data_IF_491314777845
#
_entry.id   IF_491314777845
#
_cell.length_a   1.000
_cell.length_b   1.000
_cell.length_c   1.000
_cell.angle_alpha   90.00
_cell.angle_beta   90.00
_cell.angle_gamma   90.00
#
_symmetry.space_group_name_H-M   'P 1'
#
loop_
_entity.id
_entity.type
_entity.pdbx_description
1 polymer ?
#
# COMPACT_ATOMS: atom_id res chain seq x y z
N UNK A 1 25.93 12.83 17.74
CA UNK A 1 26.53 11.10 18.32
C UNK A 1 25.58 10.91 17.76
N UNK A 2 26.32 9.27 17.73
CA UNK A 2 26.98 8.43 17.14
C UNK A 2 25.66 6.96 16.71
N UNK A 3 25.70 6.73 15.81
CA UNK A 3 25.02 5.62 15.38
C UNK A 3 24.04 5.37 14.01
N UNK A 4 24.17 4.51 13.10
CA UNK A 4 24.47 3.80 12.94
C UNK A 4 23.93 3.01 10.92
N UNK A 5 25.19 3.00 10.61
CA UNK A 5 24.89 2.84 8.77
C UNK A 5 24.18 1.57 8.99
N UNK A 6 23.22 1.43 8.35
CA UNK A 6 22.74 -0.07 7.53
C UNK A 6 22.47 -0.17 6.01
N UNK A 7 23.34 -0.64 4.92
CA UNK A 7 22.86 -0.70 3.83
C UNK A 7 21.71 -1.67 3.29
N UNK A 8 20.66 -0.89 2.55
CA UNK A 8 19.58 -1.61 1.77
C UNK A 8 20.47 -2.83 0.28
N UNK A 9 19.69 -3.52 0.24
CA UNK A 9 20.30 -4.49 -1.38
C UNK A 9 19.07 -4.54 -1.62
N UNK A 10 18.73 -3.90 -2.97
CA UNK A 10 18.04 -4.16 -3.82
C UNK A 10 18.66 -5.00 -5.31
N UNK A 11 17.77 -5.80 -5.72
CA UNK A 11 18.46 -6.56 -6.95
C UNK A 11 19.51 -5.54 -7.68
N UNK A 12 20.48 -6.08 -7.59
CA UNK A 12 22.10 -5.46 -8.59
C UNK A 12 22.77 -5.26 -7.92
N UNK A 13 22.65 -3.91 -7.50
CA UNK A 13 23.76 -2.80 -6.81
C UNK A 13 23.73 -1.73 -5.51
N UNK A 14 24.93 -1.31 -4.91
CA UNK A 14 25.15 -1.02 -3.60
C UNK A 14 24.68 0.80 -4.09
N UNK A 15 23.52 1.00 -3.12
CA UNK A 15 23.66 2.55 -2.94
C UNK A 15 23.87 3.11 -1.59
N UNK A 16 24.22 3.76 -1.30
CA UNK A 16 23.98 4.86 0.28
C UNK A 16 23.27 5.64 0.08
N UNK A 17 21.94 5.39 1.94
CA UNK A 17 20.87 6.36 1.76
C UNK A 17 21.34 7.86 2.06
N UNK A 18 21.39 8.69 1.43
CA UNK A 18 21.67 10.15 2.12
C UNK A 18 20.42 10.65 2.95
N UNK A 19 20.11 10.62 4.03
CA UNK A 19 19.31 11.43 5.02
C UNK A 19 19.40 12.67 4.47
N UNK A 20 18.33 13.27 3.54
CA UNK A 20 18.03 14.63 3.20
C UNK A 20 16.82 15.07 3.89
N UNK A 21 16.91 15.32 5.02
CA UNK A 21 15.23 16.12 5.16
C UNK A 21 15.21 17.57 4.59
N UNK A 22 15.02 17.35 3.23
CA UNK A 22 14.70 18.93 2.56
C UNK A 22 13.36 19.66 3.45
N UNK A 23 14.25 21.12 4.20
CA UNK A 23 13.31 21.97 4.63
C UNK A 23 13.65 22.34 3.73
N UNK A 24 12.50 23.91 2.91
CA UNK A 24 12.39 24.41 2.29
C UNK A 24 12.43 25.15 0.90
N UNK A 25 10.97 25.74 0.80
CA UNK A 25 10.95 27.37 0.02
C UNK A 25 11.20 26.83 -1.99
N UNK A 26 9.80 26.33 -2.28
CA UNK A 26 9.44 26.80 -3.79
C UNK A 26 7.46 26.34 -3.47
N UNK A 27 7.06 27.56 -2.97
CA UNK A 27 5.15 27.29 -3.24
C UNK A 27 4.58 26.90 -4.09
N UNK A 28 4.21 25.50 -4.53
CA UNK A 28 3.68 24.50 -4.54
C UNK A 28 3.61 23.58 -3.78
N UNK A 29 2.87 23.72 -2.98
CA UNK A 29 2.21 22.67 -1.96
C UNK A 29 1.98 21.28 -2.26
N UNK A 30 3.15 20.41 -2.76
CA UNK A 30 3.06 18.76 -2.88
C UNK A 30 2.70 18.33 -1.68
N UNK A 31 1.57 18.46 -1.68
CA UNK A 31 1.15 17.44 -0.44
C UNK A 31 0.10 16.84 -1.25
N UNK A 32 0.93 15.78 -1.95
CA UNK A 32 -0.03 14.79 -2.52
C UNK A 32 -0.74 14.20 -1.82
N UNK A 33 -2.46 14.54 -1.63
CA UNK A 33 -3.11 14.17 -0.36
C UNK A 33 -3.35 12.43 -0.29
N UNK A 34 -2.73 12.03 0.67
CA UNK A 34 -2.97 11.01 1.38
C UNK A 34 -3.92 10.75 0.97
N UNK A 35 -4.50 9.33 0.28
CA UNK A 35 -5.56 8.89 -0.39
C UNK A 35 -5.64 7.46 0.92
N UNK A 36 -6.88 6.71 1.15
CA UNK A 36 -7.00 5.70 1.84
C UNK A 36 -8.27 5.18 1.65
N UNK A 37 -8.96 4.17 1.22
CA UNK A 37 -10.34 3.72 0.46
C UNK A 37 -10.09 2.73 1.78
N UNK A 38 -11.17 2.78 2.78
CA UNK A 38 -11.76 1.47 3.65
C UNK A 38 -12.71 0.88 2.80
N UNK A 39 -12.60 -0.25 2.39
CA UNK A 39 -13.69 -0.99 1.76
C UNK A 39 -13.96 -2.19 2.55
N UNK A 40 -15.34 -2.31 2.82
CA UNK A 40 -16.24 -2.87 3.89
C UNK A 40 -17.15 -3.93 3.09
N UNK A 41 -16.72 -5.27 2.63
CA UNK A 41 -18.02 -6.39 1.62
C UNK A 41 -17.69 -7.86 2.58
N UNK A 42 -18.56 -8.65 2.32
CA UNK A 42 -18.75 -10.04 2.78
C UNK A 42 -18.16 -10.81 1.08
N UNK A 43 -17.49 -9.88 0.31
CA UNK A 43 -16.97 -10.91 -0.94
C UNK A 43 -17.73 -11.74 -1.84
N UNK A 44 -19.37 -11.42 -1.63
CA UNK A 44 -20.12 -12.24 -2.48
C UNK A 44 -20.27 -11.59 -4.07
N UNK A 45 -20.37 -10.69 -4.18
CA UNK A 45 -20.78 -10.28 -5.93
C UNK A 45 -19.23 -10.30 -6.60
N UNK A 46 -18.95 -11.35 -7.04
CA UNK A 46 -17.60 -11.42 -7.91
C UNK A 46 -17.81 -11.04 -9.14
N UNK A 47 -18.40 -10.33 -9.77
CA UNK A 47 -19.12 -10.49 -10.85
C UNK A 47 -18.32 -10.60 -12.01
N UNK A 48 -17.01 -9.59 -11.90
CA UNK A 48 -16.49 -9.76 -13.24
C UNK A 48 -14.66 -9.54 -12.41
N UNK A 49 -13.93 -10.38 -12.28
CA UNK A 49 -12.04 -10.00 -12.52
C UNK A 49 -11.92 -8.49 -13.13
N UNK A 50 -12.33 -8.51 -14.40
CA UNK A 50 -11.57 -7.66 -15.14
C UNK A 50 -11.97 -5.97 -14.47
N UNK A 51 -12.89 -6.23 -14.14
CA UNK A 51 -13.82 -4.91 -13.15
C UNK A 51 -12.49 -4.59 -12.02
N UNK A 52 -12.29 -5.54 -11.17
CA UNK A 52 -11.65 -5.50 -10.03
C UNK A 52 -9.84 -5.41 -9.98
N UNK A 53 -9.49 -5.43 -11.72
CA UNK A 53 -8.16 -5.32 -11.76
C UNK A 53 -8.03 -3.76 -12.32
N UNK A 54 -9.06 -3.29 -13.21
CA UNK A 54 -9.40 -1.94 -13.57
C UNK A 54 -9.42 -0.85 -12.27
N UNK A 55 -10.28 -1.39 -11.00
CA UNK A 55 -10.60 -0.49 -9.62
C UNK A 55 -9.05 -0.52 -9.12
N UNK A 56 -7.77 -1.48 -9.17
CA UNK A 56 -6.94 -1.55 -8.85
C UNK A 56 -5.65 -1.11 -9.50
N UNK A 57 -6.47 -1.19 -10.74
CA UNK A 57 -5.14 -0.01 -11.59
C UNK A 57 -5.36 1.60 -10.94
N UNK A 58 -6.52 1.88 -11.25
CA UNK A 58 -7.66 3.42 -11.13
C UNK A 58 -6.84 3.75 -9.31
N UNK A 59 -6.88 2.79 -8.67
CA UNK A 59 -6.45 3.32 -6.78
C UNK A 59 -4.93 3.11 -7.13
N UNK A 60 -4.18 2.04 -7.58
CA UNK A 60 -2.58 2.31 -7.39
C UNK A 60 -2.38 3.76 -8.28
N UNK A 61 -2.78 4.62 -9.31
CA UNK A 61 -2.55 5.23 -10.62
C UNK A 61 -2.78 6.53 -9.19
N UNK A 62 -3.76 6.44 -8.72
CA UNK A 62 -4.67 7.83 -7.35
C UNK A 62 -3.89 7.68 -6.44
N UNK A 63 -2.73 6.62 -6.12
CA UNK A 63 -1.96 6.68 -4.71
C UNK A 63 -2.68 6.26 -4.10
N UNK A 64 -4.00 5.92 -3.76
CA UNK A 64 -4.75 5.34 -2.86
C UNK A 64 -4.44 3.59 -2.13
N UNK A 65 -4.20 4.10 -1.30
CA UNK A 65 -4.13 2.95 0.09
C UNK A 65 -5.36 2.46 0.18
N UNK A 66 -5.59 1.15 -0.07
CA UNK A 66 -6.90 0.31 0.35
C UNK A 66 -6.82 -0.43 2.05
N UNK A 67 -7.50 -0.46 2.23
CA UNK A 67 -7.94 -1.12 3.31
C UNK A 67 -9.25 -1.98 3.33
N UNK A 68 -9.51 -3.27 3.63
CA UNK A 68 -10.59 -4.10 3.22
C UNK A 68 -10.69 -4.85 4.49
N UNK A 69 -12.18 -4.79 4.93
CA UNK A 69 -12.90 -5.69 5.93
C UNK A 69 -13.81 -6.28 5.38
N UNK A 70 -13.32 -7.96 5.39
CA UNK A 70 -14.18 -9.15 5.28
C UNK A 70 -15.12 -9.01 5.92
N UNK A 71 -16.45 -8.55 5.92
CA UNK A 71 -17.82 -8.54 6.33
C UNK A 71 -18.79 -10.46 6.80
N UNK A 72 -18.29 -11.23 5.99
CA UNK A 72 -19.11 -12.23 5.75
C UNK A 72 -19.18 -13.14 7.39
N UNK A 73 -19.90 -13.79 7.58
CA UNK A 73 -20.63 -14.54 8.17
C UNK A 73 -19.82 -15.61 7.90
N UNK A 74 -18.57 -16.50 8.65
CA UNK A 74 -17.82 -17.76 8.10
C UNK A 74 -19.05 -18.45 7.16
N UNK A 75 -18.41 -18.72 6.10
CA UNK A 75 -19.04 -19.87 4.92
C UNK A 75 -18.21 -20.43 4.42
N UNK A 76 -18.32 -22.14 3.98
CA UNK A 76 -17.46 -22.44 3.61
C UNK A 76 -17.17 -22.70 2.12
N UNK A 77 -17.39 -21.89 1.13
CA UNK A 77 -17.17 -21.54 -0.20
C UNK A 77 -17.75 -20.63 -1.10
N UNK A 78 -18.44 -19.70 -0.68
CA UNK A 78 -18.36 -18.28 -1.19
C UNK A 78 -17.65 -17.28 -1.13
N UNK A 79 -17.21 -17.44 0.07
CA UNK A 79 -16.21 -16.69 0.91
C UNK A 79 -14.63 -16.60 0.30
N UNK A 80 -14.14 -17.84 -0.19
CA UNK A 80 -12.80 -17.40 -0.27
C UNK A 80 -12.37 -16.57 -1.64
N UNK A 81 -13.45 -16.36 -2.35
CA UNK A 81 -12.68 -16.02 -3.70
C UNK A 81 -12.95 -14.29 -3.68
N UNK A 82 -14.07 -14.03 -2.85
CA UNK A 82 -14.13 -12.63 -2.63
C UNK A 82 -13.01 -11.98 -1.67
N UNK A 83 -13.16 -13.03 -0.23
CA UNK A 83 -11.47 -12.87 0.65
C UNK A 83 -9.96 -12.55 -0.36
N UNK A 84 -9.82 -13.49 -1.21
CA UNK A 84 -8.78 -13.86 -1.95
C UNK A 84 -8.55 -11.78 -2.48
N UNK A 85 -9.97 -11.32 -3.49
CA UNK A 85 -10.23 -10.33 -4.10
C UNK A 85 -9.36 -9.03 -3.29
N UNK A 86 -10.02 -9.46 -2.05
CA UNK A 86 -9.64 -8.13 -0.84
C UNK A 86 -8.59 -7.63 -0.55
N UNK A 87 -7.91 -9.12 -0.30
CA UNK A 87 -6.82 -8.83 0.05
C UNK A 87 -5.54 -8.94 -0.66
N UNK A 88 -5.73 -9.17 -1.95
CA UNK A 88 -4.89 -8.66 -2.95
C UNK A 88 -5.00 -7.32 -3.32
N UNK A 89 -6.02 -6.60 -3.02
CA UNK A 89 -6.33 -4.75 -2.84
C UNK A 89 -5.51 -4.25 -1.82
N UNK A 90 -5.93 -5.10 -0.66
CA UNK A 90 -5.13 -4.70 0.30
C UNK A 90 -3.47 -4.53 0.36
N UNK A 91 -3.05 -5.91 -0.23
CA UNK A 91 -1.53 -6.37 -0.26
C UNK A 91 -1.23 -5.27 -1.72
N UNK A 92 -1.79 -5.18 -2.46
CA UNK A 92 -0.77 -4.00 -4.01
C UNK A 92 -0.74 -2.85 -3.42
N UNK A 93 -1.83 -2.51 -2.85
CA UNK A 93 -1.96 -1.32 -2.34
C UNK A 93 -1.14 -0.40 -1.25
N UNK A 94 -0.81 -1.79 -0.52
CA UNK A 94 -0.15 -1.63 1.04
C UNK A 94 -1.21 -1.47 2.26
N UNK A 95 -1.94 -1.47 1.63
CA UNK A 95 -3.30 -0.93 2.79
C UNK A 95 -3.21 -2.97 3.88
N UNK A 96 -4.38 -2.64 4.55
CA UNK A 96 -4.51 -3.63 5.36
C UNK A 96 -5.76 -4.51 5.07
N UNK A 97 -5.44 -6.03 5.23
CA UNK A 97 -6.86 -6.91 4.84
C UNK A 97 -7.15 -7.46 6.84
N UNK A 98 -8.70 -6.95 6.78
CA UNK A 98 -9.29 -8.03 8.37
C UNK A 98 -10.27 -8.23 8.09
N UNK A 99 -10.46 -9.74 9.05
CA UNK A 99 -11.50 -10.73 8.55
C UNK A 99 -12.05 -10.35 9.58
N UNK A 100 -13.30 -9.93 10.31
CA UNK A 100 -14.11 -9.28 11.47
C UNK A 100 -15.47 -9.42 10.92
N UNK A 101 -16.25 -10.11 11.52
CA UNK A 101 -17.79 -10.47 11.22
C UNK A 101 -18.57 -8.96 11.85
N UNK A 102 -18.20 -8.56 12.47
CA UNK A 102 -18.34 -7.34 13.15
C UNK A 102 -18.10 -6.77 14.49
N UNK A 103 -19.28 -6.03 14.46
CA UNK A 103 -19.50 -5.83 16.37
C UNK A 103 -17.82 -4.91 16.86
N UNK A 104 -17.77 -5.29 18.27
CA UNK A 104 -16.37 -4.91 18.75
C UNK A 104 -14.79 -4.83 18.06
N UNK A 105 -14.97 -5.96 17.34
CA UNK A 105 -13.92 -6.19 16.38
C UNK A 105 -13.37 -5.55 15.33
N UNK A 106 -14.88 -5.36 14.72
CA UNK A 106 -14.44 -4.02 13.93
C UNK A 106 -14.79 -2.71 14.29
N UNK A 107 -14.59 -2.68 15.52
CA UNK A 107 -14.03 -0.95 16.01
C UNK A 107 -13.14 -0.89 16.20
N UNK A 108 -12.43 -1.92 16.34
CA UNK A 108 -10.62 -1.78 17.17
C UNK A 108 -9.99 -1.68 15.74
N UNK A 109 -10.79 -2.22 14.64
CA UNK A 109 -9.72 -2.62 13.00
C UNK A 109 -9.76 -1.22 12.93
N UNK A 110 -11.26 -0.76 13.20
CA UNK A 110 -10.80 1.32 12.56
C UNK A 110 -10.19 1.84 13.03
N UNK A 111 -10.14 1.43 15.02
CA UNK A 111 -9.51 2.08 15.53
C UNK A 111 -7.55 2.20 15.34
N UNK A 112 -7.32 1.19 15.29
CA UNK A 112 -5.81 0.92 14.65
C UNK A 112 -5.94 1.21 12.84
N UNK A 113 -6.87 1.05 12.15
CA UNK A 113 -6.43 1.87 10.39
C UNK A 113 -6.32 3.62 10.85
N UNK A 114 -7.23 4.11 11.71
CA UNK A 114 -7.18 5.34 12.52
C UNK A 114 -5.80 5.74 12.45
N UNK A 115 -4.87 5.12 13.37
CA UNK A 115 -3.98 5.14 14.14
C UNK A 115 -2.59 4.95 13.36
N UNK A 116 -3.12 3.41 11.93
CA UNK A 116 -1.96 3.72 11.03
C UNK A 116 -1.95 4.36 9.87
N UNK A 117 -2.71 5.31 9.62
CA UNK A 117 -2.79 6.71 8.64
C UNK A 117 -2.09 7.68 9.02
N UNK A 118 -2.30 7.64 10.67
CA UNK A 118 -1.28 8.90 11.77
C UNK A 118 0.10 8.19 11.42
N UNK A 119 0.31 7.29 11.07
CA UNK A 119 2.24 6.77 11.03
C UNK A 119 2.21 6.30 9.11
N UNK A 120 1.85 7.38 8.73
CA UNK A 120 2.24 7.16 6.99
C UNK A 120 3.47 7.89 6.60
N UNK A 121 4.89 7.18 6.55
CA UNK A 121 5.66 7.94 5.87
C UNK A 121 5.34 7.77 4.29
N UNK A 122 6.51 9.86 3.92
CA UNK A 122 6.47 9.32 2.19
C UNK A 122 8.07 9.27 1.76
N UNK A 123 8.29 8.18 1.22
CA UNK A 123 10.16 7.62 0.45
C UNK A 123 9.87 8.11 -0.69
N UNK A 124 10.56 9.59 -1.35
CA UNK A 124 10.81 9.46 -2.57
C UNK A 124 12.08 8.94 -3.45
N UNK A 125 12.35 8.56 -4.49
CA UNK A 125 13.47 8.01 -5.14
C UNK A 125 13.28 7.84 -6.55
N UNK A 126 14.36 8.14 -7.14
CA UNK A 126 14.40 8.73 -8.53
C UNK A 126 14.66 7.00 -9.26
N UNK A 127 13.86 6.49 -10.20
CA UNK A 127 14.16 5.54 -10.48
C UNK A 127 15.30 5.72 -11.74
N UNK A 128 16.19 4.65 -12.22
CA UNK A 128 17.39 4.87 -12.93
C UNK A 128 16.77 4.52 -14.35
N UNK A 129 15.84 3.27 -14.27
CA UNK A 129 14.83 3.59 -15.47
C UNK A 129 14.41 4.88 -15.51
N UNK A 130 14.38 5.94 -16.68
CA UNK A 130 13.27 6.54 -16.93
C UNK A 130 12.36 7.18 -18.50
N UNK A 131 12.42 5.23 -18.67
CA UNK A 131 11.41 5.01 -19.56
C UNK A 131 9.70 5.17 -19.49
N UNK A 132 8.58 5.25 -19.82
CA UNK A 132 7.23 5.58 -19.52
C UNK A 132 6.60 4.60 -20.76
N UNK A 133 7.07 3.37 -20.31
CA UNK A 133 6.75 1.87 -21.20
C UNK A 133 5.15 1.41 -20.35
N UNK A 134 4.57 2.16 -19.58
CA UNK A 134 3.54 1.43 -18.70
C UNK A 134 4.05 0.20 -17.95
N UNK A 135 5.12 -0.05 -18.07
CA UNK A 135 5.28 -1.70 -17.52
C UNK A 135 5.25 -1.65 -15.97
N UNK A 136 4.96 -2.61 -15.34
CA UNK A 136 5.15 -2.97 -13.84
C UNK A 136 6.39 -2.82 -13.25
N UNK A 137 6.42 -1.81 -12.41
CA UNK A 137 7.84 -1.84 -11.52
C UNK A 137 7.76 -1.96 -10.16
N UNK A 138 8.00 -3.19 -9.55
CA UNK A 138 8.19 -3.56 -8.43
C UNK A 138 8.92 -2.88 -7.49
N UNK A 139 8.03 -2.56 -6.28
CA UNK A 139 8.93 -1.71 -5.21
C UNK A 139 9.39 -2.70 -3.77
N UNK A 140 10.60 -2.59 -3.66
CA UNK A 140 10.90 -3.66 -2.38
C UNK A 140 11.30 -2.61 -1.42
N UNK A 141 10.88 -2.59 -0.10
CA UNK A 141 11.46 -1.71 0.86
C UNK A 141 12.15 -2.61 2.09
N UNK A 142 13.33 -1.88 2.46
CA UNK A 142 13.96 -3.11 3.76
C UNK A 142 14.66 -2.04 4.16
N UNK A 143 14.31 -2.32 5.62
CA UNK A 143 14.61 -1.94 6.87
C UNK A 143 15.41 -2.17 7.97
N UNK A 144 15.92 -1.80 8.48
CA UNK A 144 17.31 -2.19 9.35
C UNK A 144 17.06 -2.31 10.98
N UNK A 145 15.51 -1.29 11.35
CA UNK A 145 15.62 -1.50 12.74
C UNK A 145 14.35 -2.78 13.00
N UNK A 146 14.98 -3.44 13.83
CA UNK A 146 13.86 -4.56 14.39
C UNK A 146 12.92 -4.10 14.60
N UNK A 147 12.02 -5.01 15.28
CA UNK A 147 10.40 -5.02 15.71
C UNK A 147 9.61 -4.17 15.33
N UNK A 148 9.75 -3.64 13.85
CA UNK A 148 8.84 -2.91 12.88
C UNK A 148 8.21 -4.06 11.76
N UNK A 149 6.68 -3.41 11.63
CA UNK A 149 6.23 -4.15 10.96
C UNK A 149 6.02 -3.16 9.56
N UNK A 150 6.97 -3.06 8.40
CA UNK A 150 6.81 -2.71 7.04
C UNK A 150 5.66 -2.85 6.03
N UNK A 151 4.62 -1.97 5.59
CA UNK A 151 3.84 -1.87 4.73
C UNK A 151 4.08 -1.13 3.37
N UNK A 152 4.35 -1.39 1.76
CA UNK A 152 4.31 -0.46 0.65
C UNK A 152 3.82 -0.87 0.27
N UNK A 153 3.33 0.00 -0.82
CA UNK A 153 2.57 -0.89 -2.07
C UNK A 153 3.77 -1.50 -2.97
N UNK A 154 3.20 -2.45 -3.29
CA UNK A 154 4.17 -3.49 -4.27
C UNK A 154 4.91 -3.03 -5.54
N UNK A 155 4.55 -1.94 -6.25
CA UNK A 155 4.93 -1.41 -6.87
C UNK A 155 3.99 -0.10 -7.71
N UNK A 156 4.56 -0.22 -8.79
CA UNK A 156 3.64 1.24 -9.50
C UNK A 156 3.51 0.72 -11.08
N UNK A 157 3.17 1.53 -11.83
CA UNK A 157 3.11 2.29 -12.92
C UNK A 157 3.48 3.22 -13.60
N UNK A 158 4.36 3.66 -14.47
CA UNK A 158 4.53 4.46 -14.90
C UNK A 158 3.65 5.20 -16.17
N UNK A 159 3.16 6.47 -16.21
CA UNK A 159 2.22 7.10 -16.96
C UNK A 159 3.18 6.36 -18.73
N UNK A 160 1.80 5.72 -19.31
CA UNK A 160 2.45 5.67 -20.67
C UNK A 160 2.68 7.49 -21.40
N UNK A 161 3.80 7.27 -22.51
CA UNK A 161 4.13 8.34 -23.12
C UNK A 161 3.57 8.44 -24.31
#
# INVERSE_FOLDING_TARGET
MAGLFSGARFAGESFWLAHEVDDCSERRRFTRRRRAVIVLSDGGENYSRASSDKALDHALTAAATIYTVNMSEEGPSRDIAGAAILQNFAAKTGGRYISTPGGQALRDAFAEIAEELGHQYTVSYRPLNRERDGKWRTIDLKISKPDVTVRTRKGYKPPKG
#
